data_IF_229114496588
#
_entry.id   IF_229114496588
#
_cell.length_a   1.000
_cell.length_b   1.000
_cell.length_c   1.000
_cell.angle_alpha   90.00
_cell.angle_beta   90.00
_cell.angle_gamma   90.00
#
_symmetry.space_group_name_H-M   'P 1'
#
loop_
_entity.id
_entity.type
_entity.pdbx_description
1 polymer ?
#
# COMPACT_ATOMS: atom_id res chain seq x y z
N UNK A 1 -17.40 -17.83 2.88
CA UNK A 1 -17.79 -16.26 3.42
C UNK A 1 -16.82 -15.51 2.30
N UNK A 2 -17.64 -14.09 1.40
CA UNK A 2 -17.13 -13.10 1.02
C UNK A 2 -16.68 -12.04 1.39
N UNK A 3 -14.92 -11.81 0.94
CA UNK A 3 -14.55 -10.33 2.05
C UNK A 3 -13.12 -10.47 2.23
N UNK A 4 -13.01 -9.36 2.84
CA UNK A 4 -11.19 -9.45 3.12
C UNK A 4 -10.93 -9.87 4.40
N UNK A 5 -11.61 -9.68 5.08
CA UNK A 5 -12.01 -10.11 6.93
C UNK A 5 -10.80 -8.87 7.29
N UNK A 6 -10.88 -7.42 7.21
CA UNK A 6 -10.03 -6.73 7.50
C UNK A 6 -8.52 -6.46 6.21
N UNK A 7 -7.75 -5.50 6.79
CA UNK A 7 -6.11 -5.45 5.88
C UNK A 7 -5.33 -5.03 6.80
N UNK A 8 -3.99 -5.62 6.07
CA UNK A 8 -2.85 -4.92 6.33
C UNK A 8 -1.93 -4.64 5.48
N UNK A 9 -1.64 -3.34 6.28
CA UNK A 9 -0.71 -2.33 5.55
C UNK A 9 0.35 -1.87 5.90
N UNK A 10 1.55 -1.39 5.08
CA UNK A 10 2.97 -0.71 5.75
C UNK A 10 2.60 0.30 4.41
N UNK A 11 3.81 1.41 5.14
CA UNK A 11 4.49 2.17 3.85
C UNK A 11 5.87 2.05 3.44
N UNK A 12 6.24 2.46 2.36
CA UNK A 12 7.63 2.42 1.87
C UNK A 12 7.74 3.90 1.72
N UNK A 13 8.60 4.64 2.84
CA UNK A 13 8.56 6.08 2.63
C UNK A 13 10.36 6.80 1.97
N UNK A 14 10.25 7.90 1.57
CA UNK A 14 11.27 7.99 0.63
C UNK A 14 12.67 8.62 2.06
N UNK A 15 13.70 8.10 1.92
CA UNK A 15 15.06 7.81 2.88
C UNK A 15 14.95 6.79 3.55
N UNK A 16 13.71 6.90 4.28
CA UNK A 16 13.39 5.96 5.60
C UNK A 16 12.83 4.29 5.25
N UNK A 17 12.11 4.08 4.34
CA UNK A 17 11.75 2.74 3.94
C UNK A 17 10.51 1.90 5.14
N UNK A 18 10.96 1.06 5.19
CA UNK A 18 9.89 0.47 6.50
C UNK A 18 11.00 0.91 7.56
N UNK A 19 9.82 2.00 8.26
CA UNK A 19 10.42 2.00 9.23
C UNK A 19 9.27 2.18 10.30
N UNK A 20 8.26 1.97 10.09
CA UNK A 20 6.74 1.96 10.90
C UNK A 20 6.62 0.25 10.56
N UNK A 21 5.91 -0.66 11.65
CA UNK A 21 5.66 -1.76 11.83
C UNK A 21 3.97 -1.45 10.65
N UNK A 22 3.72 -3.41 10.64
CA UNK A 22 2.62 -3.39 9.90
C UNK A 22 1.06 -2.65 10.67
N UNK A 23 0.26 -2.16 10.30
CA UNK A 23 -1.23 -1.82 10.92
C UNK A 23 -1.96 -2.50 10.14
N UNK A 24 -2.69 -3.18 11.12
CA UNK A 24 -3.67 -4.13 10.77
C UNK A 24 -4.90 -4.16 11.76
N UNK A 25 -5.80 -4.03 10.96
CA UNK A 25 -7.28 -3.60 11.10
C UNK A 25 -8.30 -4.34 10.37
N UNK A 26 -9.38 -4.84 11.17
CA UNK A 26 -10.64 -5.94 11.11
C UNK A 26 -11.40 -4.76 10.08
N UNK A 27 -12.72 -5.36 9.55
CA UNK A 27 -13.53 -4.96 8.71
C UNK A 27 -14.35 -3.70 9.45
N UNK A 28 -14.77 -2.77 8.78
CA UNK A 28 -15.10 -1.21 9.60
C UNK A 28 -14.25 -0.49 10.02
N UNK A 29 -13.19 -0.51 10.05
CA UNK A 29 -12.34 0.32 10.22
C UNK A 29 -11.41 0.68 9.21
N UNK A 30 -10.67 2.09 9.38
CA UNK A 30 -9.79 2.52 8.08
C UNK A 30 -8.44 2.21 8.67
N UNK A 31 -7.60 1.55 7.75
CA UNK A 31 -6.17 1.74 7.78
C UNK A 31 -5.47 2.70 7.27
N UNK A 32 -4.48 3.38 7.90
CA UNK A 32 -3.94 4.36 7.68
C UNK A 32 -2.21 4.33 7.82
N UNK A 33 -1.65 4.30 6.53
CA UNK A 33 -0.39 4.31 6.49
C UNK A 33 0.39 5.88 5.82
N UNK A 34 1.71 6.14 6.33
CA UNK A 34 2.00 6.97 6.01
C UNK A 34 1.95 8.42 6.72
N UNK A 35 2.14 9.55 6.37
CA UNK A 35 1.46 10.87 7.25
C UNK A 35 0.48 11.94 6.57
N UNK A 36 -0.17 12.51 7.17
CA UNK A 36 -0.94 13.94 6.27
C UNK A 36 -0.02 15.37 6.71
N UNK A 37 1.15 14.89 7.47
CA UNK A 37 1.79 16.16 8.09
C UNK A 37 2.67 16.89 6.99
N UNK A 38 2.72 18.38 7.03
CA UNK A 38 3.06 19.23 5.69
C UNK A 38 4.41 18.85 5.02
N UNK A 39 5.26 19.08 6.12
CA UNK A 39 6.57 18.10 5.83
C UNK A 39 7.07 16.70 6.15
N UNK A 40 5.99 15.77 5.73
CA UNK A 40 6.18 14.26 5.91
C UNK A 40 7.47 13.88 4.28
N UNK A 41 8.33 13.32 4.78
CA UNK A 41 8.67 12.62 3.72
C UNK A 41 7.65 12.09 2.89
N UNK A 42 7.70 12.25 1.29
CA UNK A 42 7.11 11.51 0.14
C UNK A 42 6.42 9.93 1.08
N UNK A 43 5.41 9.03 0.64
CA UNK A 43 5.24 7.85 0.52
C UNK A 43 5.85 7.27 -0.75
N UNK A 44 6.90 6.03 -1.01
CA UNK A 44 7.25 6.12 -2.30
C UNK A 44 6.04 4.47 -2.60
N UNK A 45 6.15 3.83 -2.03
CA UNK A 45 5.14 2.85 -2.07
C UNK A 45 4.44 1.86 -0.79
N UNK A 46 3.71 0.98 -0.75
CA UNK A 46 3.01 0.93 0.20
C UNK A 46 2.97 -0.92 0.11
N UNK A 47 2.87 -1.63 1.14
CA UNK A 47 2.74 -3.30 1.19
C UNK A 47 1.29 -3.13 1.64
N UNK A 48 0.53 -4.10 1.05
CA UNK A 48 -0.85 -4.29 1.27
C UNK A 48 -1.08 -5.96 1.46
N UNK A 49 -2.00 -6.40 2.00
CA UNK A 49 -2.03 -7.94 2.60
C UNK A 49 -3.76 -7.88 2.91
N UNK A 50 -4.63 -9.29 2.57
CA UNK A 50 -5.64 -9.42 3.46
C UNK A 50 -5.58 -10.81 4.08
N UNK A 51 -6.61 -10.91 4.88
CA UNK A 51 -6.63 -12.43 5.60
C UNK A 51 -7.07 -12.94 4.94
N UNK A 52 -8.34 -12.86 4.20
CA UNK A 52 -9.13 -13.64 3.04
C UNK A 52 -9.06 -12.74 2.36
N UNK A 53 -9.79 -13.67 0.90
CA UNK A 53 -9.88 -13.36 -0.54
C UNK A 53 -8.70 -13.15 -1.05
N UNK A 54 -8.71 -12.28 -1.85
CA UNK A 54 -7.90 -11.37 -2.85
C UNK A 54 -7.51 -10.19 -2.94
N UNK A 55 -6.53 -9.37 -2.71
CA UNK A 55 -6.54 -8.25 -3.44
C UNK A 55 -5.36 -7.54 -4.29
N UNK A 56 -6.16 -6.82 -5.68
CA UNK A 56 -5.29 -6.36 -6.14
C UNK A 56 -4.72 -4.78 -6.34
N UNK A 57 -3.84 -4.57 -6.69
CA UNK A 57 -3.25 -2.84 -6.57
C UNK A 57 -2.56 -2.66 -8.15
N UNK A 58 -3.08 -1.48 -8.28
CA UNK A 58 -2.52 -0.64 -9.40
C UNK A 58 -1.95 0.41 -8.63
N UNK A 59 -0.75 0.69 -8.69
CA UNK A 59 0.11 2.10 -8.62
C UNK A 59 0.35 2.98 -9.32
N UNK A 60 0.22 4.31 -9.47
CA UNK A 60 0.73 5.21 -10.30
C UNK A 60 1.87 6.68 -9.28
N UNK A 61 2.97 6.59 -9.59
CA UNK A 61 4.13 7.04 -9.44
C UNK A 61 4.66 7.99 -9.87
N UNK A 62 4.98 9.31 -9.43
CA UNK A 62 5.88 10.39 -10.21
C UNK A 62 6.98 9.85 -11.42
N UNK A 63 6.83 10.48 -12.77
CA UNK A 63 7.46 10.25 -13.65
C UNK A 63 6.98 9.04 -14.63
N UNK A 64 6.27 7.78 -13.94
CA UNK A 64 6.32 6.63 -14.62
C UNK A 64 4.71 6.28 -14.75
N UNK A 65 3.80 7.33 -14.14
CA UNK A 65 2.44 7.08 -14.23
C UNK A 65 1.80 5.50 -13.47
N UNK A 66 1.09 4.64 -14.12
CA UNK A 66 0.61 3.60 -13.69
C UNK A 66 1.49 2.49 -13.98
N UNK A 67 2.07 1.41 -12.87
CA UNK A 67 2.96 0.44 -13.05
C UNK A 67 2.09 -1.00 -13.38
N UNK A 68 0.90 -1.13 -14.01
CA UNK A 68 0.08 -2.37 -13.95
C UNK A 68 -0.26 -2.85 -12.85
N UNK A 69 -1.71 -3.90 -12.95
CA UNK A 69 -1.71 -3.97 -12.08
C UNK A 69 -1.18 -5.85 -11.57
N UNK A 70 -1.07 -5.95 -9.60
CA UNK A 70 -0.56 -6.85 -9.01
C UNK A 70 -1.58 -7.63 -8.08
N UNK A 71 -1.76 -8.68 -8.08
CA UNK A 71 -2.32 -9.27 -6.88
C UNK A 71 -1.62 -10.13 -6.21
N UNK A 72 -2.37 -10.49 -5.04
CA UNK A 72 -1.99 -11.24 -3.61
C UNK A 72 -3.10 -11.95 -3.25
N UNK A 73 -3.19 -12.76 -2.81
CA UNK A 73 -4.21 -14.26 -2.68
C UNK A 73 -4.22 -14.22 -0.72
N UNK A 74 -4.47 -14.83 -0.29
CA UNK A 74 -4.71 -14.97 1.18
C UNK A 74 -3.41 -14.51 2.06
N UNK A 75 -3.09 -13.86 2.78
CA UNK A 75 -2.20 -14.52 3.69
C UNK A 75 -1.04 -14.18 3.06
N UNK A 76 -0.93 -13.86 1.48
CA UNK A 76 0.24 -13.12 1.15
C UNK A 76 0.20 -11.37 0.74
N UNK A 77 1.39 -10.80 0.73
CA UNK A 77 1.24 -8.93 0.36
C UNK A 77 2.01 -8.94 -0.96
N UNK A 78 1.19 -7.79 -1.41
CA UNK A 78 1.56 -7.14 -2.55
C UNK A 78 2.21 -6.00 -2.40
N UNK A 79 3.33 -5.41 -3.07
CA UNK A 79 4.05 -4.35 -3.03
C UNK A 79 3.35 -3.48 -4.09
N UNK A 80 3.29 -1.90 -4.16
CA UNK A 80 2.74 -0.87 -5.34
C UNK A 80 4.07 0.34 -4.79
N UNK A 81 4.17 0.76 -5.98
CA UNK A 81 4.53 2.13 -6.44
C UNK A 81 6.40 1.66 -6.41
N UNK A 82 7.15 2.65 -5.76
CA UNK A 82 8.60 2.33 -5.97
C UNK A 82 9.39 2.18 -4.67
N UNK A 83 10.56 1.79 -5.06
CA UNK A 83 11.12 2.04 -4.17
C UNK A 83 12.89 2.78 -4.44
N UNK A 84 12.24 3.59 -5.33
CA UNK A 84 13.29 5.26 -6.09
C UNK A 84 12.83 5.75 -5.57
N UNK A 85 13.74 6.76 -5.16
CA UNK A 85 13.66 8.17 -4.18
C UNK A 85 13.36 9.29 -4.96
N UNK A 86 13.16 9.23 -6.48
CA UNK A 86 13.04 10.20 -7.21
C UNK A 86 11.28 9.85 -7.90
N UNK A 87 10.46 8.55 -7.03
CA UNK A 87 9.04 8.32 -7.83
C UNK A 87 8.58 7.80 -6.55
N UNK A 88 7.47 9.05 -5.87
CA UNK A 88 6.59 8.85 -5.47
C UNK A 88 5.54 8.69 -5.56
N UNK A 89 4.38 7.77 -4.61
CA UNK A 89 3.04 7.57 -5.11
C UNK A 89 2.42 8.88 -5.57
N UNK A 90 1.53 8.72 -6.51
CA UNK A 90 0.34 9.71 -6.28
C UNK A 90 -0.79 9.17 -6.67
N UNK A 91 -1.02 8.25 -6.95
CA UNK A 91 -2.67 7.31 -6.90
C UNK A 91 -2.42 5.69 -6.99
N UNK A 92 -3.62 5.45 -6.14
CA UNK A 92 -3.70 4.30 -6.41
C UNK A 92 -4.87 3.83 -6.41
N UNK A 93 -5.35 2.79 -7.11
CA UNK A 93 -6.69 1.59 -7.37
C UNK A 93 -6.24 0.67 -6.68
N UNK A 94 -7.36 -0.10 -6.13
CA UNK A 94 -7.53 -1.20 -5.61
C UNK A 94 -8.76 -2.22 -5.60
N UNK A 95 -8.40 -3.31 -5.68
CA UNK A 95 -9.48 -4.59 -6.28
C UNK A 95 -9.70 -5.18 -4.97
N UNK A 96 -10.59 -5.96 -5.08
CA UNK A 96 -10.86 -6.82 -3.43
C UNK A 96 -12.02 -7.98 -3.99
#
# INVERSE_FOLDING_TARGET
MSGTAGTSANAFVHKDGWKTAWNSVGDGADNYIGSTEQDAPHMLGFAIAVPEGKVCQEASTRTRGWLGQLCAEQDDYIFGGSINDERWLEAVRLTV
#
